data_IF_839696177925
#
_entry.id   IF_839696177925
#
_cell.length_a   1.000
_cell.length_b   1.000
_cell.length_c   1.000
_cell.angle_alpha   90.00
_cell.angle_beta   90.00
_cell.angle_gamma   90.00
#
_symmetry.space_group_name_H-M   'P 1'
#
loop_
_entity.id
_entity.type
_entity.pdbx_description
1 polymer ?
#
# COMPACT_ATOMS: atom_id res chain seq x y z
N UNK A 1 -30.79 -4.08 -7.08
CA UNK A 1 -29.62 -5.36 -6.58
C UNK A 1 -28.27 -5.38 -6.67
N UNK A 2 -28.33 -5.88 -7.89
CA UNK A 2 -26.94 -6.05 -7.94
C UNK A 2 -26.26 -4.99 -8.87
N UNK A 3 -26.35 -4.60 -9.26
CA UNK A 3 -26.24 -2.48 -9.53
C UNK A 3 -25.91 -1.91 -8.45
N UNK A 4 -26.81 -1.59 -7.61
CA UNK A 4 -26.52 -0.95 -6.37
C UNK A 4 -25.41 -1.41 -5.01
N UNK A 5 -25.07 -2.91 -5.41
CA UNK A 5 -24.67 -3.30 -4.85
C UNK A 5 -22.49 -3.01 -5.49
N UNK A 6 -22.82 -3.38 -6.49
CA UNK A 6 -21.50 -2.94 -7.16
C UNK A 6 -21.36 -1.21 -7.13
N UNK A 7 -22.15 -0.55 -7.32
CA UNK A 7 -22.14 1.00 -7.04
C UNK A 7 -21.55 1.37 -5.71
N UNK A 8 -22.32 0.82 -4.53
CA UNK A 8 -21.27 0.57 -3.10
C UNK A 8 -20.45 0.05 -2.58
N UNK A 9 -19.95 -1.40 -3.58
CA UNK A 9 -18.60 -1.66 -3.80
C UNK A 9 -17.43 -0.06 -4.47
N UNK A 10 -17.79 0.35 -4.93
CA UNK A 10 -16.72 1.34 -6.14
C UNK A 10 -16.81 2.44 -4.47
N UNK A 11 -17.66 3.14 -4.26
CA UNK A 11 -17.76 3.80 -3.09
C UNK A 11 -17.22 3.77 -2.26
N UNK A 12 -17.19 2.61 -1.38
CA UNK A 12 -16.52 2.06 -0.12
C UNK A 12 -14.72 2.19 -1.12
N UNK A 13 -14.44 1.45 -1.67
CA UNK A 13 -13.05 1.34 -1.97
C UNK A 13 -12.26 3.17 -2.42
N UNK A 14 -13.54 3.95 -2.88
CA UNK A 14 -12.67 5.39 -2.77
C UNK A 14 -12.85 5.89 -1.92
N UNK A 15 -13.36 5.71 -0.60
CA UNK A 15 -13.63 6.17 0.11
C UNK A 15 -12.80 6.87 0.40
N UNK A 16 -10.95 5.47 1.27
CA UNK A 16 -9.84 5.38 1.52
C UNK A 16 -8.91 7.06 1.05
N UNK A 17 -9.47 7.31 0.10
CA UNK A 17 -8.89 8.36 -0.68
C UNK A 17 -9.33 9.65 0.30
N UNK A 18 -10.06 9.81 0.87
CA UNK A 18 -10.73 11.32 1.57
C UNK A 18 -9.68 11.75 2.48
N UNK A 19 -8.91 11.48 2.97
CA UNK A 19 -8.08 11.90 4.27
C UNK A 19 -7.08 13.05 3.60
N UNK A 20 -6.93 13.72 2.72
CA UNK A 20 -6.46 14.67 2.47
C UNK A 20 -7.95 16.04 2.20
N UNK A 21 -9.20 15.48 1.58
CA UNK A 21 -9.82 16.14 1.10
C UNK A 21 -10.27 16.42 2.67
N UNK A 22 -10.36 15.98 3.94
CA UNK A 22 -10.11 16.22 5.35
C UNK A 22 -9.68 17.43 5.81
N UNK A 23 -8.54 17.34 5.51
CA UNK A 23 -7.68 18.16 6.01
C UNK A 23 -7.43 19.51 5.06
N UNK A 24 -8.40 19.90 4.07
CA UNK A 24 -8.37 20.52 3.57
C UNK A 24 -9.39 21.22 3.60
N UNK A 25 -10.91 20.75 3.73
CA UNK A 25 -12.31 21.33 4.50
C UNK A 25 -12.11 21.79 5.61
N UNK A 26 -11.30 21.32 6.50
CA UNK A 26 -10.86 21.66 7.75
C UNK A 26 -10.41 22.97 7.77
N UNK A 27 -9.57 22.91 7.19
CA UNK A 27 -8.50 24.43 6.57
C UNK A 27 -9.49 25.37 6.15
N UNK A 28 -10.17 25.48 5.01
CA UNK A 28 -11.45 26.44 4.77
C UNK A 28 -12.19 26.74 5.71
N UNK A 29 -13.19 25.88 6.43
CA UNK A 29 -13.97 26.03 7.48
C UNK A 29 -13.54 26.86 8.54
N UNK A 30 -12.07 26.74 8.71
CA UNK A 30 -11.80 27.37 9.80
C UNK A 30 -10.46 28.31 9.83
N UNK A 31 -10.15 28.56 8.22
CA UNK A 31 -9.11 29.68 7.69
C UNK A 31 -9.15 31.21 8.58
N UNK A 32 -10.23 31.78 9.10
CA UNK A 32 -10.11 32.96 9.97
C UNK A 32 -9.47 32.29 11.16
N UNK A 33 -9.42 31.30 11.86
CA UNK A 33 -9.02 31.04 13.11
C UNK A 33 -7.86 30.60 12.95
N UNK A 34 -7.45 29.70 12.13
CA UNK A 34 -6.09 28.90 11.06
C UNK A 34 -4.64 30.52 10.73
N UNK A 35 -5.16 31.29 10.18
CA UNK A 35 -4.46 32.58 10.26
C UNK A 35 -4.07 33.25 11.21
N UNK A 36 -4.89 33.74 12.03
CA UNK A 36 -4.74 34.63 13.44
C UNK A 36 -4.19 34.12 14.22
N UNK A 37 -4.53 32.48 14.54
CA UNK A 37 -4.23 31.84 15.86
C UNK A 37 -2.99 30.94 15.80
N UNK A 38 -2.96 30.68 14.53
CA UNK A 38 -2.36 28.80 14.25
C UNK A 38 -0.67 29.50 13.64
N UNK A 39 -0.98 29.96 12.48
CA UNK A 39 -0.01 30.80 11.63
C UNK A 39 0.88 31.00 12.25
N UNK A 40 2.28 31.18 11.91
CA UNK A 40 3.55 31.29 12.29
C UNK A 40 4.08 32.58 11.92
N UNK A 41 3.25 32.59 10.68
CA UNK A 41 4.21 33.83 10.02
C UNK A 41 3.12 35.08 10.24
N UNK A 42 1.69 35.02 11.04
CA UNK A 42 0.97 36.21 11.35
C UNK A 42 1.89 37.28 11.40
N UNK A 43 2.48 37.55 11.86
CA UNK A 43 2.98 39.22 12.03
C UNK A 43 4.18 39.63 10.86
N UNK A 44 4.31 38.64 9.94
CA UNK A 44 4.41 39.57 8.12
C UNK A 44 3.47 39.29 6.73
N UNK A 45 2.54 40.24 7.28
CA UNK A 45 1.55 40.45 6.08
C UNK A 45 2.12 40.12 4.85
N UNK A 46 3.55 40.62 4.84
CA UNK A 46 3.82 41.02 3.37
C UNK A 46 4.46 39.43 2.94
N UNK A 47 3.91 38.29 3.26
CA UNK A 47 4.19 36.74 2.68
C UNK A 47 2.84 36.00 2.59
N UNK A 48 1.33 36.80 2.48
CA UNK A 48 0.65 36.46 1.95
C UNK A 48 0.13 34.79 2.54
N UNK A 49 0.26 34.31 3.48
CA UNK A 49 0.51 33.05 3.95
C UNK A 49 -0.61 32.84 4.23
N UNK A 50 -1.57 33.32 5.22
CA UNK A 50 -2.82 33.03 5.31
C UNK A 50 -3.74 31.52 5.87
N UNK A 51 -2.31 31.33 6.60
CA UNK A 51 -2.68 29.93 7.63
C UNK A 51 -1.68 28.96 6.66
N UNK A 52 -2.06 28.89 5.34
CA UNK A 52 -0.95 27.76 4.22
C UNK A 52 0.47 27.28 4.99
N UNK A 53 1.51 27.52 6.03
CA UNK A 53 1.97 26.97 6.59
C UNK A 53 1.72 26.12 7.32
N UNK A 54 0.18 26.22 8.37
CA UNK A 54 0.04 24.98 9.01
C UNK A 54 -1.28 24.05 7.74
N UNK A 55 -1.08 24.03 7.19
CA UNK A 55 -2.11 23.65 6.11
C UNK A 55 -0.78 21.92 5.88
N UNK A 56 0.50 22.87 5.18
CA UNK A 56 1.19 22.11 4.71
C UNK A 56 2.21 21.64 5.37
N UNK A 57 1.89 21.82 6.77
CA UNK A 57 2.56 20.87 8.14
C UNK A 57 1.67 19.95 8.36
N UNK A 58 0.08 19.90 7.98
CA UNK A 58 -1.06 18.89 8.68
C UNK A 58 -0.72 18.02 7.25
N UNK A 59 -0.60 18.38 6.02
CA UNK A 59 -0.60 17.42 4.87
C UNK A 59 0.41 16.84 5.14
N UNK A 60 1.75 17.18 4.95
CA UNK A 60 3.18 16.34 5.92
C UNK A 60 3.08 15.10 6.43
N UNK A 61 2.31 15.73 7.69
CA UNK A 61 1.78 15.03 8.73
C UNK A 61 0.68 13.76 8.49
N UNK A 62 -0.08 14.00 7.44
CA UNK A 62 -0.91 12.89 7.02
C UNK A 62 -0.35 12.02 5.76
N UNK A 63 0.49 12.48 5.42
CA UNK A 63 1.51 11.88 4.09
C UNK A 63 2.48 10.83 4.91
N UNK A 64 3.25 11.76 5.70
CA UNK A 64 4.03 10.53 6.80
C UNK A 64 3.14 9.22 7.75
N UNK A 65 2.21 9.33 8.00
CA UNK A 65 1.37 8.17 8.42
C UNK A 65 0.82 7.19 7.41
N UNK A 66 0.28 7.75 5.99
CA UNK A 66 0.24 6.69 4.67
C UNK A 66 1.45 6.00 4.45
N UNK A 67 2.66 7.01 4.51
CA UNK A 67 4.12 5.91 3.94
C UNK A 67 4.30 4.86 5.48
N UNK A 68 4.17 5.09 6.98
CA UNK A 68 4.75 4.36 7.90
C UNK A 68 3.14 2.71 7.72
N UNK A 69 2.02 3.43 7.59
CA UNK A 69 1.24 2.28 7.50
C UNK A 69 1.59 1.30 6.40
N UNK A 70 1.76 1.74 5.28
CA UNK A 70 2.06 1.48 4.13
C UNK A 70 3.59 0.46 4.25
N UNK A 71 4.28 0.97 4.63
CA UNK A 71 5.80 0.37 5.13
C UNK A 71 5.73 -1.07 5.67
N UNK A 72 4.57 -0.92 6.55
CA UNK A 72 4.05 -2.11 7.28
C UNK A 72 3.32 -3.76 6.40
N UNK A 73 2.87 -2.93 5.37
CA UNK A 73 2.11 -4.01 4.33
C UNK A 73 3.13 -3.96 3.14
N UNK A 74 4.11 -3.24 2.74
CA UNK A 74 5.08 -3.25 2.12
C UNK A 74 5.65 -4.30 1.69
N UNK A 75 6.52 -5.12 3.21
CA UNK A 75 7.68 -5.04 3.80
C UNK A 75 7.81 -6.95 4.12
N UNK A 76 6.27 -7.40 3.84
CA UNK A 76 5.72 -8.92 3.68
C UNK A 76 5.21 -9.81 2.83
N UNK A 77 5.65 -9.10 1.84
CA UNK A 77 4.71 -10.72 0.36
C UNK A 77 6.43 -11.49 0.49
N UNK A 78 6.83 -12.25 1.19
CA UNK A 78 7.85 -12.68 0.69
C UNK A 78 6.62 -14.02 0.11
N UNK A 79 6.18 -13.98 -0.85
CA UNK A 79 5.77 -15.07 -1.57
C UNK A 79 6.33 -16.36 -1.58
N UNK A 80 6.49 -17.09 -0.48
CA UNK A 80 7.56 -18.58 -0.32
C UNK A 80 6.28 -19.16 -1.44
N UNK A 81 7.24 -19.48 -2.21
CA UNK A 81 6.93 -20.56 -3.90
C UNK A 81 7.65 -21.76 -3.47
N UNK A 82 6.88 -22.38 -2.20
CA UNK A 82 7.29 -23.62 -2.06
C UNK A 82 6.70 -24.76 -3.24
N UNK A 83 7.57 -25.05 -3.83
CA UNK A 83 7.58 -26.08 -4.98
C UNK A 83 8.03 -27.26 -4.26
N UNK A 84 7.30 -28.14 -3.53
CA UNK A 84 7.56 -29.50 -3.14
C UNK A 84 7.18 -30.10 -4.38
N UNK A 85 8.42 -30.80 -4.95
CA UNK A 85 7.50 -31.85 -5.86
C UNK A 85 7.54 -33.21 -4.55
N UNK A 86 6.97 -33.61 -4.48
CA UNK A 86 6.15 -34.72 -3.96
C UNK A 86 6.80 -35.96 -4.47
N UNK A 87 7.96 -36.87 -3.34
CA UNK A 87 7.96 -37.68 -3.54
C UNK A 87 6.25 -38.86 -2.94
N UNK A 88 6.52 -39.98 -3.93
CA UNK A 88 5.42 -41.00 -3.90
C UNK A 88 5.00 -41.74 -2.65
N UNK A 89 4.95 -41.70 -1.54
CA UNK A 89 4.76 -42.55 -0.50
C UNK A 89 4.09 -43.49 -0.82
N UNK A 90 4.37 -45.27 -1.54
CA UNK A 90 3.52 -45.90 -1.62
C UNK A 90 2.80 -46.38 -0.29
N UNK A 91 1.66 -45.99 -0.33
CA UNK A 91 0.72 -46.46 0.31
C UNK A 91 -0.15 -47.21 0.69
N UNK A 92 -0.69 -48.34 -0.16
CA UNK A 92 -1.53 -49.41 -0.54
C UNK A 92 -2.89 -49.48 0.12
N UNK A 93 -3.61 -48.64 -0.11
CA UNK A 93 -5.12 -48.27 0.27
C UNK A 93 -6.23 -47.53 -0.07
N UNK A 94 -5.82 -46.35 0.04
CA UNK A 94 -6.96 -44.95 -0.52
C UNK A 94 -6.98 -44.56 -1.61
N UNK A 95 -7.83 -45.26 -2.81
CA UNK A 95 -7.69 -44.24 -3.95
C UNK A 95 -8.14 -42.90 -3.57
N UNK A 96 -8.47 -41.71 -3.71
CA UNK A 96 -8.82 -40.61 -3.86
C UNK A 96 -8.54 -40.05 -5.04
N UNK A 97 -10.18 -39.80 -5.57
CA UNK A 97 -9.83 -38.81 -7.05
C UNK A 97 -9.31 -37.80 -7.06
N UNK A 98 -7.66 -37.70 -7.35
CA UNK A 98 -7.40 -36.59 -7.58
C UNK A 98 -7.53 -35.30 -8.25
N UNK A 99 -7.72 -33.82 -8.13
CA UNK A 99 -8.08 -33.12 -8.37
C UNK A 99 -7.26 -32.55 -10.03
N UNK A 100 -7.85 -32.64 -11.10
CA UNK A 100 -6.59 -32.56 -12.32
C UNK A 100 -7.40 -31.00 -12.33
N UNK A 101 -6.07 -30.38 -11.91
CA UNK A 101 -5.79 -28.97 -11.64
C UNK A 101 -5.04 -28.82 -12.95
N UNK A 102 -5.44 -27.82 -14.45
CA UNK A 102 -4.29 -27.52 -15.50
C UNK A 102 -3.19 -26.99 -15.17
N UNK A 103 -2.40 -28.01 -14.73
CA UNK A 103 -0.68 -27.44 -14.81
C UNK A 103 -0.52 -26.54 -15.72
N UNK A 104 -0.74 -25.14 -15.31
CA UNK A 104 0.12 -24.78 -16.29
C UNK A 104 1.40 -24.67 -16.80
N UNK A 105 2.03 -25.04 -17.94
CA UNK A 105 3.42 -25.18 -17.93
C UNK A 105 3.74 -23.89 -18.19
N UNK A 106 4.46 -23.50 -17.30
CA UNK A 106 5.58 -22.04 -16.56
C UNK A 106 6.70 -22.51 -18.39
N UNK A 107 6.48 -21.52 -19.29
CA UNK A 107 7.42 -21.76 -20.09
C UNK A 107 8.78 -21.83 -19.43
N UNK A 108 10.12 -22.60 -19.64
CA UNK A 108 11.36 -23.19 -18.39
C UNK A 108 11.99 -21.73 -18.67
N UNK A 109 12.00 -21.78 -17.16
CA UNK A 109 12.70 -20.54 -16.38
C UNK A 109 14.00 -21.61 -16.36
N UNK A 110 14.80 -20.78 -17.41
CA UNK A 110 16.75 -20.90 -16.98
C UNK A 110 17.07 -20.82 -15.63
N UNK A 111 16.93 -20.85 -14.94
CA UNK A 111 17.96 -20.18 -13.63
C UNK A 111 19.19 -19.86 -14.40
N UNK A 112 19.83 -18.91 -14.20
CA UNK A 112 21.40 -18.51 -14.11
C UNK A 112 22.01 -19.66 -13.52
N UNK A 113 22.96 -20.43 -14.23
CA UNK A 113 23.49 -21.63 -13.60
C UNK A 113 24.43 -20.88 -11.90
N UNK A 114 24.66 -21.39 -10.63
CA UNK A 114 25.00 -20.80 -9.73
C UNK A 114 26.82 -20.12 -10.56
N UNK A 115 26.90 -19.00 -10.85
CA UNK A 115 28.50 -18.76 -10.85
C UNK A 115 28.34 -18.23 -9.17
N UNK A 116 28.91 -19.12 -8.66
CA UNK A 116 29.06 -18.84 -7.26
C UNK A 116 29.53 -17.61 -6.70
N UNK A 117 29.08 -16.54 -6.06
CA UNK A 117 29.16 -15.14 -5.49
C UNK A 117 30.48 -15.41 -4.73
N UNK A 118 31.46 -14.72 -5.81
CA UNK A 118 32.87 -14.43 -5.03
C UNK A 118 33.02 -12.87 -4.28
N UNK A 119 33.30 -12.76 -3.35
CA UNK A 119 33.45 -11.25 -3.36
C UNK A 119 34.49 -10.69 -4.01
N UNK A 120 34.74 -9.71 -4.01
CA UNK A 120 36.20 -8.63 -3.95
C UNK A 120 37.07 -8.83 -3.37
N UNK A 121 38.17 -9.46 -4.38
CA UNK A 121 39.84 -9.94 -3.65
C UNK A 121 40.48 -8.55 -3.53
N UNK A 122 40.10 -8.43 -2.30
CA UNK A 122 41.11 -6.86 -1.37
C UNK A 122 42.62 -6.47 -2.22
#
# INVERSE_FOLDING_TARGET
MRKLISISLLFALSFECFSNIYVWAGYELNKSYISSVLCVNRDNPAMHCDGKCFLDKQLKQNQQRQDNDNGALGNKIDVLLFCSDEMPVLFPGLYSKAFLYPKETVSNYSSPSFDIFHPPVA
#
